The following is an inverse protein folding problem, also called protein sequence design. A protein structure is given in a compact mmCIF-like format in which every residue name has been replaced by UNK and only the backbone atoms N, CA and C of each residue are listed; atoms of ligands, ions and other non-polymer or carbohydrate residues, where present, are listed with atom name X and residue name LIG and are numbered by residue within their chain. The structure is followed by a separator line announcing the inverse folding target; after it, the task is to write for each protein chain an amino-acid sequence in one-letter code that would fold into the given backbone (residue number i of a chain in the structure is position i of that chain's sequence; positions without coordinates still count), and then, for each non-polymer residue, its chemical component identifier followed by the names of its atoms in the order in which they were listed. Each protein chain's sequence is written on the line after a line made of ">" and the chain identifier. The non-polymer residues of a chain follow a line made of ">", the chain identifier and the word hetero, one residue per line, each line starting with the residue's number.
data_IF_568496345197
#
_entry.id   IF_568496345197
#
_cell.length_a   1.000
_cell.length_b   1.000
_cell.length_c   1.000
_cell.angle_alpha   90.00
_cell.angle_beta   90.00
_cell.angle_gamma   90.00
#
_symmetry.space_group_name_H-M   'P 1'
#
loop_
_entity.id
_entity.type
_entity.pdbx_description
1 polymer ?
#
# COMPACT_ATOMS: atom_id res chain seq x y z
N UNK A 1 -25.97 69.61 -3.70
CA UNK A 1 -24.84 69.51 -2.92
C UNK A 1 -25.69 69.74 -1.66
N UNK A 2 -25.36 68.59 -0.76
CA UNK A 2 -24.28 67.65 -0.77
C UNK A 2 -24.13 66.37 -0.72
N UNK A 3 -22.44 66.06 -1.09
CA UNK A 3 -22.44 64.37 -1.11
C UNK A 3 -22.55 63.66 0.18
N UNK A 4 -22.58 62.61 0.52
CA UNK A 4 -22.37 61.50 1.51
C UNK A 4 -22.20 60.16 0.75
N UNK A 5 -21.06 60.19 0.43
CA UNK A 5 -19.86 59.68 1.17
C UNK A 5 -20.23 57.72 1.17
N UNK A 6 -19.66 56.94 0.71
CA UNK A 6 -19.70 55.11 0.56
C UNK A 6 -18.87 55.19 1.60
N UNK A 7 -19.77 53.91 2.17
CA UNK A 7 -18.91 52.96 2.84
C UNK A 7 -19.67 51.09 2.67
N UNK A 8 -19.67 50.59 1.58
CA UNK A 8 -19.50 49.29 1.55
C UNK A 8 -18.47 48.70 1.99
N UNK A 9 -19.24 48.05 3.12
CA UNK A 9 -18.35 46.67 3.65
C UNK A 9 -17.78 45.89 2.80
N UNK A 10 -17.25 45.71 2.26
CA UNK A 10 -16.54 44.78 1.43
C UNK A 10 -16.03 42.93 2.43
N UNK A 11 -17.32 42.52 2.55
CA UNK A 11 -16.55 41.24 3.50
C UNK A 11 -15.95 40.17 2.81
N UNK A 12 -14.26 40.37 2.44
CA UNK A 12 -13.75 39.44 2.14
C UNK A 12 -13.77 38.02 2.89
N UNK A 13 -14.73 37.33 2.50
CA UNK A 13 -15.40 35.48 2.82
C UNK A 13 -13.34 34.66 2.40
N UNK A 14 -12.55 35.12 3.31
CA UNK A 14 -11.55 34.29 3.28
C UNK A 14 -11.85 33.19 3.44
N UNK A 15 -12.36 32.07 2.35
CA UNK A 15 -12.50 30.42 2.13
C UNK A 15 -10.87 29.96 2.67
N UNK A 16 -11.25 29.92 4.40
CA UNK A 16 -9.98 28.96 4.55
C UNK A 16 -9.91 27.55 4.38
N UNK A 17 -9.03 27.41 3.19
CA UNK A 17 -8.65 26.05 2.66
C UNK A 17 -7.64 25.16 4.06
N UNK A 18 -8.91 25.00 4.67
CA UNK A 18 -8.68 23.55 5.83
C UNK A 18 -8.33 22.38 4.71
N UNK A 19 -7.08 22.49 4.66
CA UNK A 19 -6.43 20.58 4.15
C UNK A 19 -6.77 20.12 5.58
N UNK A 20 -7.72 19.45 5.81
CA UNK A 20 -8.17 18.35 6.34
C UNK A 20 -7.44 17.38 5.46
N UNK A 21 -6.85 16.39 5.76
CA UNK A 21 -6.48 15.29 5.65
C UNK A 21 -8.01 14.46 5.32
N UNK A 22 -8.25 14.33 4.09
CA UNK A 22 -9.18 13.71 3.80
C UNK A 22 -9.30 12.01 4.17
N UNK A 23 -9.87 11.81 5.45
CA UNK A 23 -9.68 10.63 6.01
C UNK A 23 -10.72 9.82 5.37
N UNK A 24 -11.46 10.30 4.61
CA UNK A 24 -12.52 9.41 3.70
C UNK A 24 -11.35 8.24 3.41
N UNK A 25 -12.49 6.82 3.56
CA UNK A 25 -12.12 5.53 3.05
C UNK A 25 -11.42 5.71 1.79
N UNK A 26 -10.14 5.38 1.37
CA UNK A 26 -9.53 5.49 -0.51
C UNK A 26 -9.71 3.86 -0.54
N UNK A 27 -10.52 3.17 -0.36
CA UNK A 27 -10.49 1.94 -0.95
C UNK A 27 -10.45 2.29 -2.35
N UNK A 28 -9.67 1.22 -3.26
CA UNK A 28 -10.21 1.30 -4.60
C UNK A 28 -10.87 -0.40 -5.06
N UNK A 29 -11.25 -0.42 -6.20
CA UNK A 29 -12.23 -1.39 -6.22
C UNK A 29 -13.68 -1.51 -5.78
N UNK A 30 -13.74 -3.04 -5.70
CA UNK A 30 -15.48 -2.70 -6.08
C UNK A 30 -16.27 -2.20 -5.23
N UNK A 31 -15.60 -2.67 -3.69
CA UNK A 31 -16.59 -2.08 -2.04
C UNK A 31 -15.79 -0.82 -1.95
N UNK A 32 -15.46 0.25 -2.62
CA UNK A 32 -15.00 1.82 -2.71
C UNK A 32 -16.13 2.09 -2.72
N UNK A 33 -16.51 3.26 -1.45
CA UNK A 33 -17.22 4.04 -1.63
C UNK A 33 -17.27 5.26 -2.29
N UNK A 34 -16.48 5.36 -3.24
CA UNK A 34 -16.22 6.44 -4.09
C UNK A 34 -16.08 6.21 -5.18
N UNK A 35 -17.05 6.53 -6.28
CA UNK A 35 -17.26 6.20 -7.55
C UNK A 35 -16.42 5.90 -8.71
N UNK A 36 -15.53 7.19 -8.16
CA UNK A 36 -14.39 7.17 -8.86
C UNK A 36 -13.25 6.03 -8.69
N UNK A 37 -13.15 5.51 -7.73
CA UNK A 37 -12.37 4.82 -7.05
C UNK A 37 -12.45 3.36 -7.80
N UNK A 38 -13.84 2.72 -7.78
CA UNK A 38 -14.01 1.83 -8.35
C UNK A 38 -13.50 1.06 -9.33
N UNK A 39 -13.16 1.63 -10.27
CA UNK A 39 -12.98 1.19 -11.17
C UNK A 39 -13.12 0.66 -12.13
N UNK A 40 -12.96 -0.44 -13.49
CA UNK A 40 -13.24 -1.50 -13.67
C UNK A 40 -12.61 -2.55 -13.31
N UNK A 41 -13.68 -3.66 -12.89
CA UNK A 41 -13.00 -4.84 -11.87
C UNK A 41 -13.99 -6.22 -13.19
N UNK A 42 -12.69 -6.80 -13.02
CA UNK A 42 -12.65 -8.46 -13.73
C UNK A 42 -12.67 -9.47 -12.60
N UNK A 43 -12.99 -10.61 -12.74
CA UNK A 43 -12.30 -11.61 -11.84
C UNK A 43 -11.49 -12.16 -12.75
N UNK A 44 -9.88 -12.48 -12.05
CA UNK A 44 -9.12 -13.70 -12.89
C UNK A 44 -8.61 -14.14 -11.85
N UNK A 45 -7.65 -15.44 -12.67
CA UNK A 45 -6.74 -16.05 -11.72
C UNK A 45 -5.37 -14.94 -11.95
N UNK A 46 -4.90 -14.47 -10.90
CA UNK A 46 -3.82 -13.55 -10.39
C UNK A 46 -2.49 -14.60 -10.54
N UNK A 47 -2.89 -14.98 -9.66
CA UNK A 47 -1.40 -16.43 -9.72
C UNK A 47 -2.01 -17.46 -10.19
N UNK A 48 -0.55 -17.99 -10.67
CA UNK A 48 -0.36 -19.13 -10.92
C UNK A 48 -1.07 -20.10 -10.32
N UNK A 49 -1.99 -21.16 -10.27
CA UNK A 49 -2.91 -22.31 -9.26
C UNK A 49 -3.57 -21.34 -7.96
N UNK A 50 -3.40 -19.93 -7.83
CA UNK A 50 -3.95 -19.21 -7.51
C UNK A 50 -5.80 -19.19 -7.16
N UNK A 51 -6.32 -19.12 -6.64
CA UNK A 51 -7.83 -18.36 -6.72
C UNK A 51 -8.51 -17.27 -7.80
N UNK A 52 -9.23 -17.52 -8.64
CA UNK A 52 -10.13 -16.38 -8.94
C UNK A 52 -10.37 -14.83 -7.96
N UNK A 53 -9.32 -13.72 -8.33
CA UNK A 53 -9.57 -12.93 -7.76
C UNK A 53 -10.14 -11.76 -8.87
N UNK A 54 -10.26 -10.40 -7.75
CA UNK A 54 -11.28 -9.31 -8.55
C UNK A 54 -9.52 -8.54 -8.65
N UNK A 55 -9.35 -8.52 -10.25
CA UNK A 55 -8.41 -7.41 -10.71
C UNK A 55 -9.23 -6.03 -11.01
N UNK A 56 -8.62 -5.02 -10.52
CA UNK A 56 -9.41 -3.75 -10.87
C UNK A 56 -8.33 -3.02 -11.83
N UNK A 57 -8.82 -2.07 -12.86
CA UNK A 57 -8.10 -1.40 -13.46
C UNK A 57 -9.06 -0.11 -13.49
N UNK A 58 -7.63 1.11 -12.34
CA UNK A 58 -8.29 2.24 -12.20
C UNK A 58 -7.63 3.46 -13.15
N UNK A 59 -7.74 4.70 -13.38
CA UNK A 59 -7.17 5.40 -13.95
C UNK A 59 -6.43 6.54 -12.41
N UNK A 60 -5.18 6.62 -13.07
CA UNK A 60 -4.39 7.52 -12.32
C UNK A 60 -4.70 9.20 -11.95
N UNK A 61 -5.96 9.50 -12.82
CA UNK A 61 -6.26 10.65 -12.71
C UNK A 61 -7.46 10.89 -11.55
N UNK A 62 -7.70 10.11 -10.90
CA UNK A 62 -8.54 9.74 -9.61
C UNK A 62 -7.37 9.82 -8.57
N UNK A 63 -6.48 9.55 -8.58
CA UNK A 63 -5.33 9.48 -7.18
C UNK A 63 -4.86 10.90 -7.32
N UNK A 64 -4.97 11.92 -6.07
CA UNK A 64 -4.13 12.88 -5.37
C UNK A 64 -3.11 12.44 -4.46
N UNK A 65 -2.29 13.96 -5.03
CA UNK A 65 -0.87 13.87 -4.45
C UNK A 65 -1.50 13.89 -2.32
N UNK A 66 -0.31 12.70 -1.79
CA UNK A 66 -0.24 12.93 -0.65
C UNK A 66 -1.10 12.35 0.40
N UNK A 67 -2.13 11.42 -1.04
CA UNK A 67 -3.43 10.59 -0.44
C UNK A 67 -2.97 9.18 -0.20
N UNK A 68 -3.52 8.17 0.57
CA UNK A 68 -3.16 7.29 0.55
C UNK A 68 -4.47 6.06 0.26
N UNK A 69 -3.97 4.93 -0.41
CA UNK A 69 -5.05 3.82 -1.35
C UNK A 69 -4.69 3.00 -0.81
N UNK A 70 -6.13 1.54 -0.83
CA UNK A 70 -6.01 0.28 0.00
C UNK A 70 -6.91 -0.32 -1.66
N UNK A 71 -6.27 -1.48 -1.79
CA UNK A 71 -6.96 -2.40 -2.60
C UNK A 71 -6.85 -3.96 -2.52
N UNK A 72 -7.19 -4.57 -2.64
CA UNK A 72 -7.60 -5.91 -2.99
C UNK A 72 -7.69 -6.80 -4.36
N UNK A 73 -6.74 -7.48 -4.13
CA UNK A 73 -6.41 -8.19 -5.24
C UNK A 73 -5.74 -7.61 -5.67
N UNK A 74 -5.69 -7.38 -7.58
CA UNK A 74 -4.66 -6.92 -8.72
C UNK A 74 -4.99 -5.60 -8.88
N UNK A 75 -4.44 -4.79 -9.06
CA UNK A 75 -4.53 -3.79 -9.19
C UNK A 75 -3.81 -2.84 -10.49
N UNK A 76 -4.48 -2.38 -11.67
CA UNK A 76 -3.82 -1.69 -12.79
C UNK A 76 -4.17 -0.25 -12.21
N UNK A 77 -3.38 0.50 -12.80
CA UNK A 77 -3.67 2.15 -12.84
C UNK A 77 -2.57 2.22 -14.10
N UNK A 78 -3.78 3.35 -14.12
CA UNK A 78 -3.65 3.83 -16.05
C UNK A 78 -3.09 5.18 -15.57
N UNK A 79 -1.80 5.76 -16.34
CA UNK A 79 -1.55 6.72 -15.83
C UNK A 79 0.00 6.96 -14.94
N UNK A 80 -0.01 8.16 -14.70
CA UNK A 80 1.32 8.95 -13.67
C UNK A 80 1.02 8.60 -12.26
N UNK A 81 1.65 8.20 -11.59
CA UNK A 81 1.03 7.83 -9.48
C UNK A 81 1.76 9.30 -9.22
N UNK A 82 0.73 10.24 -9.22
CA UNK A 82 1.17 11.04 -8.53
C UNK A 82 1.88 11.32 -7.27
N UNK A 83 2.60 12.76 -7.05
CA UNK A 83 3.91 12.14 -5.78
C UNK A 83 3.19 12.64 -4.45
N UNK A 84 3.97 11.89 -3.28
CA UNK A 84 3.35 11.79 -1.72
C UNK A 84 2.35 10.68 -1.89
N UNK A 85 1.84 9.95 -2.95
CA UNK A 85 0.84 9.07 -3.27
C UNK A 85 1.47 7.54 -2.41
N UNK A 86 0.71 7.04 -1.29
CA UNK A 86 0.41 5.56 -1.08
C UNK A 86 -0.68 4.98 -1.70
N UNK A 87 0.30 3.47 -2.11
CA UNK A 87 -0.92 2.29 -2.65
C UNK A 87 -0.20 1.38 -1.96
N UNK A 88 -1.69 0.47 -1.24
CA UNK A 88 -0.83 -0.61 -0.53
C UNK A 88 -1.77 -1.67 -1.56
N UNK A 89 -1.53 -3.20 -1.84
CA UNK A 89 -2.51 -3.71 -2.38
C UNK A 89 -2.37 -5.09 -1.54
N UNK A 90 -3.83 -5.50 -1.39
CA UNK A 90 -3.09 -7.04 -0.31
C UNK A 90 -3.85 -8.29 -1.19
N UNK A 91 -3.00 -9.42 -1.11
CA UNK A 91 -3.18 -10.43 -1.68
C UNK A 91 -3.33 -10.41 -3.23
N UNK A 92 -2.33 -9.83 -3.63
CA UNK A 92 -2.35 -9.47 -5.27
C UNK A 92 -1.21 -8.74 -5.66
N UNK A 93 -1.04 -8.22 -6.71
CA UNK A 93 0.03 -7.51 -7.80
C UNK A 93 -0.40 -6.34 -8.27
N UNK A 94 0.57 -5.27 -7.87
CA UNK A 94 0.30 -3.72 -8.96
C UNK A 94 1.09 -3.55 -9.98
N UNK A 95 0.32 -3.32 -11.23
CA UNK A 95 0.91 -2.98 -12.25
C UNK A 95 0.59 -1.14 -12.59
N UNK A 96 1.46 -0.19 -12.68
CA UNK A 96 1.36 0.89 -13.01
C UNK A 96 2.08 0.95 -14.80
N UNK A 97 1.18 1.37 -15.31
CA UNK A 97 1.16 1.66 -16.54
C UNK A 97 1.48 3.03 -16.88
N UNK A 98 2.77 3.61 -16.50
CA UNK A 98 3.24 5.20 -16.23
C UNK A 98 4.00 5.46 -15.51
N UNK A 99 4.21 6.54 -14.87
CA UNK A 99 5.39 6.81 -14.23
C UNK A 99 5.25 7.10 -12.67
N UNK A 100 6.38 6.73 -11.75
CA UNK A 100 5.98 6.85 -10.29
C UNK A 100 6.48 8.16 -9.52
N UNK A 101 5.67 9.04 -9.19
CA UNK A 101 5.96 10.50 -7.95
C UNK A 101 7.30 10.57 -7.89
N UNK A 102 7.62 11.53 -7.21
CA UNK A 102 8.52 12.13 -5.94
C UNK A 102 7.94 11.62 -4.76
N UNK A 103 8.52 10.89 -3.52
CA UNK A 103 7.91 10.63 -2.60
C UNK A 103 6.71 9.39 -2.59
N UNK A 104 6.29 8.85 -3.76
CA UNK A 104 5.40 7.71 -3.71
C UNK A 104 5.75 6.39 -3.39
N UNK A 105 5.10 6.08 -2.51
CA UNK A 105 4.99 4.50 -1.76
C UNK A 105 4.00 3.43 -2.54
N UNK A 106 4.23 2.12 -3.13
CA UNK A 106 4.01 1.01 -3.66
C UNK A 106 4.23 -0.16 -2.92
N UNK A 107 3.37 -0.28 -2.50
CA UNK A 107 3.55 -2.07 -1.61
C UNK A 107 2.48 -2.71 -2.58
N UNK A 108 2.68 -3.78 -2.70
CA UNK A 108 2.06 -5.21 -2.49
C UNK A 108 2.52 -6.48 -2.01
N UNK A 109 1.48 -6.71 -0.60
CA UNK A 109 1.56 -7.90 0.09
C UNK A 109 1.00 -9.44 -0.75
N UNK A 110 1.85 -9.99 -1.38
CA UNK A 110 1.44 -10.95 -2.33
C UNK A 110 1.13 -12.03 -0.90
N UNK A 111 0.09 -13.45 -1.16
CA UNK A 111 0.07 -14.29 -0.38
C UNK A 111 1.68 -15.24 0.04
N UNK A 112 1.37 -15.45 1.57
CA UNK A 112 3.02 -16.26 1.77
C UNK A 112 2.40 -17.46 2.62
N UNK A 113 3.13 -18.72 2.28
CA UNK A 113 3.75 -19.66 3.26
C UNK A 113 4.22 -19.71 4.56
N UNK A 114 3.52 -19.40 5.76
CA UNK A 114 4.51 -19.17 7.07
C UNK A 114 4.27 -20.22 7.90
N UNK A 115 4.95 -20.73 8.82
CA UNK A 115 4.84 -21.84 10.19
C UNK A 115 5.38 -20.90 11.45
N UNK A 116 4.53 -21.81 12.38
CA UNK A 116 4.80 -20.91 14.01
C UNK A 116 6.25 -21.58 14.63
N UNK A 117 7.62 -21.26 14.22
CA UNK A 117 8.15 -22.16 15.48
C UNK A 117 8.15 -21.63 16.81
N UNK A 118 8.09 -22.63 18.04
CA UNK A 118 7.99 -22.61 19.17
C UNK A 118 9.17 -23.06 19.78
N UNK A 119 10.05 -22.44 20.92
CA UNK A 119 11.31 -22.65 21.72
C UNK A 119 10.69 -22.47 22.46
N UNK A 120 12.11 -22.83 23.84
CA UNK A 120 11.77 -22.18 24.97
C UNK A 120 12.98 -21.80 25.50
N UNK A 121 13.15 -20.89 26.34
CA UNK A 121 13.91 -19.95 26.26
C UNK A 121 14.92 -19.16 27.17
N UNK A 122 15.47 -18.48 27.93
CA UNK A 122 15.89 -17.30 28.43
C UNK A 122 15.08 -16.12 28.13
N UNK A 123 14.46 -16.00 28.53
CA UNK A 123 13.12 -14.29 28.31
C UNK A 123 12.38 -13.62 29.28
N UNK A 124 11.71 -12.74 29.23
CA UNK A 124 10.72 -12.22 30.14
C UNK A 124 9.67 -12.51 29.93
N UNK A 125 8.72 -13.33 30.68
CA UNK A 125 7.95 -13.82 30.53
C UNK A 125 6.44 -14.15 31.39
N UNK A 126 5.50 -13.95 31.54
CA UNK A 126 3.92 -13.78 32.62
C UNK A 126 4.39 -15.18 33.61
N UNK A 127 4.86 -14.77 34.69
CA UNK A 127 4.84 -16.24 35.79
C UNK A 127 3.51 -16.21 36.48
N UNK A 128 2.54 -17.18 36.14
CA UNK A 128 0.88 -17.18 36.46
C UNK A 128 1.15 -17.74 37.78
N UNK A 129 2.60 -18.22 38.35
CA UNK A 129 2.35 -18.64 40.00
C UNK A 129 2.94 -17.39 40.76
N UNK A 130 3.37 -16.13 40.24
CA UNK A 130 3.38 -14.58 40.86
C UNK A 130 3.10 -14.10 40.19
N UNK A 131 1.97 -13.78 39.57
CA UNK A 131 1.12 -13.27 39.37
C UNK A 131 2.23 -11.57 38.82
N UNK A 132 3.20 -11.79 37.78
CA UNK A 132 3.84 -10.82 37.67
C UNK A 132 4.84 -11.27 36.09
N UNK A 133 5.14 -10.58 35.85
CA UNK A 133 6.52 -10.41 34.70
C UNK A 133 7.20 -10.55 35.02
N UNK A 134 8.67 -11.69 35.00
CA UNK A 134 9.78 -11.73 35.41
C UNK A 134 11.21 -12.43 34.28
N UNK A 135 11.69 -12.29 34.53
CA UNK A 135 12.96 -13.26 33.49
C UNK A 135 12.74 -14.26 33.98
N UNK A 136 12.86 -15.72 33.03
CA UNK A 136 12.93 -16.71 33.04
C UNK A 136 13.41 -17.31 32.44
N UNK A 137 14.47 -18.71 32.68
CA UNK A 137 15.41 -19.66 31.88
C UNK A 137 14.26 -20.41 30.83
N UNK A 138 13.11 -19.93 30.79
CA UNK A 138 12.22 -21.71 30.09
C UNK A 138 11.10 -20.45 29.73
N UNK A 139 11.16 -19.31 29.60
CA UNK A 139 10.11 -18.59 28.56
C UNK A 139 9.48 -19.23 27.36
N UNK A 140 8.30 -19.92 27.10
CA UNK A 140 7.81 -19.97 25.85
C UNK A 140 8.02 -19.01 24.62
N UNK A 141 8.69 -19.15 23.48
CA UNK A 141 8.30 -17.90 22.65
C UNK A 141 7.35 -18.68 21.69
N UNK A 142 7.33 -17.76 20.56
CA UNK A 142 6.85 -17.82 19.18
C UNK A 142 7.48 -17.03 18.31
N UNK A 143 7.80 -17.55 17.27
CA UNK A 143 8.35 -16.66 15.71
C UNK A 143 7.38 -17.25 14.75
N UNK A 144 6.74 -16.43 13.91
CA UNK A 144 6.73 -16.97 12.16
C UNK A 144 7.57 -16.86 11.80
N UNK A 145 8.03 -17.95 10.70
CA UNK A 145 8.62 -17.58 9.90
C UNK A 145 8.13 -18.13 8.48
N UNK A 146 8.62 -17.59 7.61
CA UNK A 146 8.21 -17.56 6.28
C UNK A 146 8.88 -18.51 5.60
N UNK A 147 8.30 -19.23 4.76
CA UNK A 147 8.71 -20.70 3.87
C UNK A 147 8.16 -20.69 2.29
N UNK A 148 7.94 -19.53 2.14
CA UNK A 148 8.00 -18.81 0.80
C UNK A 148 6.93 -18.19 0.34
N UNK A 149 6.71 -17.99 -1.00
CA UNK A 149 5.12 -17.77 -1.77
C UNK A 149 4.02 -19.03 -1.76
N UNK A 150 3.37 -18.52 -1.51
CA UNK A 150 1.94 -19.53 -1.37
C UNK A 150 1.72 -20.22 -2.72
N UNK A 151 1.78 -18.66 -3.94
CA UNK A 151 2.10 -19.47 -5.27
C UNK A 151 3.44 -19.42 -6.44
N UNK A 152 3.93 -20.06 -6.86
CA UNK A 152 4.85 -19.67 -7.92
C UNK A 152 4.45 -19.07 -8.65
N UNK A 153 4.84 -17.83 -8.67
CA UNK A 153 4.28 -16.91 -9.75
C UNK A 153 5.55 -16.00 -10.48
N UNK A 154 5.74 -16.27 -12.07
CA UNK A 154 6.88 -15.79 -12.45
C UNK A 154 6.71 -14.60 -12.55
N UNK A 155 5.55 -14.03 -12.71
CA UNK A 155 4.82 -12.37 -12.60
C UNK A 155 5.30 -11.52 -11.31
N UNK A 156 5.90 -10.43 -12.01
CA UNK A 156 6.64 -9.41 -10.75
C UNK A 156 5.22 -8.86 -9.91
N UNK A 157 5.32 -9.00 -8.60
CA UNK A 157 3.61 -8.47 -8.05
C UNK A 157 4.04 -6.98 -7.92
N UNK A 158 4.68 -6.05 -7.71
CA UNK A 158 5.11 -4.44 -8.65
C UNK A 158 5.70 -4.99 -9.95
N UNK A 159 5.16 -4.15 -10.86
CA UNK A 159 5.50 -3.71 -12.03
C UNK A 159 5.29 -2.47 -12.78
N UNK A 160 6.28 -1.53 -13.00
CA UNK A 160 6.09 -0.13 -13.35
C UNK A 160 6.66 -0.44 -14.96
N UNK A 161 6.02 0.03 -15.72
CA UNK A 161 6.03 0.68 -16.62
C UNK A 161 6.74 1.86 -17.87
N UNK A 162 7.03 2.72 -16.53
CA UNK A 162 7.62 4.19 -16.66
C UNK A 162 8.97 4.39 -16.01
N UNK A 163 9.07 5.48 -15.19
CA UNK A 163 10.21 5.92 -14.74
C UNK A 163 9.81 5.66 -13.76
N UNK A 164 10.23 5.39 -12.34
CA UNK A 164 10.21 5.41 -11.10
C UNK A 164 11.19 6.87 -10.34
N UNK A 165 10.46 7.87 -9.33
CA UNK A 165 11.25 9.10 -8.78
C UNK A 165 12.74 8.22 -8.30
N UNK A 166 13.76 8.82 -7.67
CA UNK A 166 14.54 8.10 -7.30
C UNK A 166 14.19 8.09 -5.74
N UNK A 167 13.51 9.31 -5.02
CA UNK A 167 12.95 9.10 -3.87
C UNK A 167 11.46 8.23 -3.56
N UNK A 168 10.83 7.67 -4.68
CA UNK A 168 9.51 6.68 -4.35
C UNK A 168 10.43 5.56 -3.76
N UNK A 169 9.36 5.02 -2.65
CA UNK A 169 10.00 3.63 -2.53
C UNK A 169 8.45 2.47 -3.15
N UNK A 170 9.25 1.01 -3.28
CA UNK A 170 8.56 0.15 -3.80
C UNK A 170 8.91 -1.45 -2.64
N UNK A 171 7.94 -2.02 -2.35
CA UNK A 171 8.13 -2.89 -1.30
C UNK A 171 7.10 -3.81 -1.27
N UNK A 172 7.34 -5.21 -1.80
CA UNK A 172 6.61 -6.68 -2.24
C UNK A 172 8.14 -7.50 -1.59
N UNK A 173 7.17 -8.91 -1.11
CA UNK A 173 7.49 -9.70 -1.01
C UNK A 173 8.41 -10.61 -2.20
N UNK A 174 7.59 -10.19 -3.35
CA UNK A 174 7.83 -10.76 -4.52
C UNK A 174 8.76 -9.64 -5.40
N UNK A 175 8.78 -10.35 -6.56
CA UNK A 175 9.85 -9.69 -7.60
C UNK A 175 9.40 -7.78 -8.00
N UNK A 176 10.14 -7.01 -8.05
CA UNK A 176 9.88 -5.71 -7.96
C UNK A 176 10.63 -5.47 -9.76
N UNK A 177 9.66 -4.57 -10.72
CA UNK A 177 10.13 -4.37 -11.92
C UNK A 177 9.84 -3.19 -12.04
N UNK A 178 11.02 -2.42 -12.83
CA UNK A 178 10.30 -0.78 -13.61
C UNK A 178 11.28 -0.91 -14.50
N UNK A 179 10.51 -0.64 -15.96
CA UNK A 179 10.80 -0.61 -17.22
C UNK A 179 11.41 -1.77 -17.67
N UNK A 180 11.23 -2.94 -17.28
CA UNK A 180 12.13 -4.34 -17.97
C UNK A 180 12.55 -4.21 -17.05
N UNK A 181 13.51 -3.98 -16.22
CA UNK A 181 14.28 -4.14 -15.20
C UNK A 181 13.94 -4.48 -13.90
N UNK A 182 14.66 -5.41 -13.43
CA UNK A 182 14.15 -6.53 -12.15
C UNK A 182 15.12 -5.62 -11.20
N UNK A 183 14.42 -5.12 -10.09
CA UNK A 183 15.07 -4.18 -9.15
C UNK A 183 15.10 -4.80 -7.94
N UNK A 184 14.62 -5.70 -7.82
CA UNK A 184 14.65 -7.05 -6.60
C UNK A 184 13.94 -8.20 -6.95
N UNK A 185 14.84 -8.98 -7.10
CA UNK A 185 14.32 -10.74 -7.59
C UNK A 185 13.68 -11.01 -6.06
N UNK A 186 12.65 -12.10 -6.07
CA UNK A 186 11.62 -12.43 -5.21
C UNK A 186 12.76 -13.31 -3.78
N UNK A 187 12.62 -12.41 -2.97
CA UNK A 187 13.41 -12.44 -1.73
C UNK A 187 12.12 -11.82 -0.53
N UNK A 188 12.51 -13.08 0.15
CA UNK A 188 12.14 -12.58 1.86
C UNK A 188 13.52 -12.53 2.54
N UNK A 189 13.78 -11.64 3.64
CA UNK A 189 12.60 -10.51 3.73
C UNK A 189 13.41 -9.16 3.78
N UNK A 190 12.44 -7.77 3.42
CA UNK A 190 12.39 -6.14 4.10
C UNK A 190 14.21 -5.66 3.17
N UNK A 191 13.61 -5.19 1.86
CA UNK A 191 14.84 -4.55 1.51
C UNK A 191 14.77 -3.23 2.30
N UNK A 192 15.42 -2.20 3.22
CA UNK A 192 15.61 -1.19 3.58
C UNK A 192 16.77 -0.57 2.75
N UNK A 193 16.29 0.24 1.39
CA UNK A 193 16.81 1.27 0.80
C UNK A 193 17.33 2.22 1.33
N UNK A 194 19.12 1.75 1.03
CA UNK A 194 20.03 2.32 1.27
C UNK A 194 21.08 3.42 0.51
#
# INVERSE_FOLDING_TARGET
>A
MPRALHLAFAATAAAALLTGCDMRNNDIGPTAERDELKGSTLQEQVFTGGPQQAHTTLSARFLKPGQRYYAQGSLTIEGDIPEKTSITVQHGELTVKGNVGKEARLDAAIPLVTHTEHWRGPGYCYRPLKGSFGYSAFCSHSKTIVDGMKYDDADPAIRVTGRAHKTAKLSSAGAIEVRGTTLQPAQYPVYVAK
#
